data_IF_336521491363
#
_entry.id   IF_336521491363
#
_cell.length_a   1.000
_cell.length_b   1.000
_cell.length_c   1.000
_cell.angle_alpha   90.00
_cell.angle_beta   90.00
_cell.angle_gamma   90.00
#
_symmetry.space_group_name_H-M   'P 1'
#
loop_
_entity.id
_entity.type
_entity.pdbx_description
1 polymer ?
#
# COMPACT_ATOMS: atom_id res chain seq x y z
N UNK A 1 45.11 -25.01 -7.13
CA UNK A 1 43.60 -25.34 -6.45
C UNK A 1 42.81 -25.51 -7.02
N UNK A 2 41.68 -26.11 -7.59
CA UNK A 2 40.53 -25.87 -7.84
C UNK A 2 39.71 -24.52 -7.25
N UNK A 3 39.27 -23.82 -7.88
CA UNK A 3 38.51 -23.02 -7.82
C UNK A 3 36.73 -23.59 -6.71
N UNK A 4 36.65 -22.85 -5.81
CA UNK A 4 35.07 -23.30 -5.32
C UNK A 4 33.55 -21.94 -6.41
N UNK A 5 33.96 -21.52 -7.30
CA UNK A 5 33.30 -20.42 -8.29
C UNK A 5 32.98 -21.99 -9.41
N UNK A 6 31.79 -21.77 -9.65
CA UNK A 6 31.21 -22.64 -10.40
C UNK A 6 30.28 -22.24 -11.35
N UNK A 7 28.57 -22.31 -11.22
CA UNK A 7 27.46 -22.21 -11.90
C UNK A 7 27.73 -20.74 -11.84
N UNK A 8 27.24 -19.90 -13.36
CA UNK A 8 27.51 -18.52 -13.27
C UNK A 8 28.85 -17.96 -12.93
N UNK A 9 29.68 -18.62 -12.25
CA UNK A 9 31.04 -17.92 -11.96
C UNK A 9 30.43 -17.44 -10.37
N UNK A 10 29.68 -18.30 -9.82
CA UNK A 10 29.30 -18.45 -8.02
C UNK A 10 29.88 -19.33 -7.28
N UNK A 11 30.14 -18.69 -6.08
CA UNK A 11 30.36 -19.56 -5.08
C UNK A 11 29.60 -21.30 -4.96
N UNK A 12 30.42 -22.17 -4.91
CA UNK A 12 29.52 -23.47 -4.81
C UNK A 12 30.22 -23.97 -3.77
N UNK A 13 29.11 -24.28 -2.78
CA UNK A 13 29.31 -25.16 -1.32
C UNK A 13 29.27 -27.23 -1.69
N UNK A 14 30.11 -27.33 -2.89
CA UNK A 14 30.23 -28.63 -2.68
C UNK A 14 29.87 -29.77 -1.28
N UNK A 15 30.54 -29.55 -0.37
CA UNK A 15 29.89 -30.32 0.99
C UNK A 15 28.71 -29.76 0.97
N UNK A 16 27.94 -29.26 1.34
CA UNK A 16 26.00 -28.58 1.44
C UNK A 16 25.38 -29.32 -0.31
N UNK A 17 25.91 -30.30 -1.18
CA UNK A 17 25.43 -30.83 -2.07
C UNK A 17 25.20 -29.97 -3.12
N UNK A 18 26.36 -29.71 -3.08
CA UNK A 18 26.40 -28.29 -4.59
C UNK A 18 25.42 -27.15 -4.41
N UNK A 19 25.10 -26.44 -3.48
CA UNK A 19 24.19 -24.93 -3.06
C UNK A 19 25.34 -24.00 -3.94
N UNK A 20 24.91 -23.18 -4.40
CA UNK A 20 25.39 -21.87 -5.26
C UNK A 20 25.23 -20.26 -4.63
N UNK A 21 25.67 -20.24 -3.74
CA UNK A 21 25.47 -18.58 -3.22
C UNK A 21 25.29 -17.74 -4.33
N UNK A 22 23.83 -16.77 -4.66
CA UNK A 22 23.74 -15.79 -5.34
C UNK A 22 23.28 -14.35 -4.50
N UNK A 23 24.48 -13.87 -4.12
CA UNK A 23 23.89 -12.22 -3.32
C UNK A 23 23.46 -12.99 -2.60
N UNK A 24 22.17 -12.20 -2.15
CA UNK A 24 21.84 -13.10 -0.94
C UNK A 24 20.25 -14.00 -0.79
N UNK A 25 20.52 -15.21 -1.64
CA UNK A 25 20.01 -16.23 -1.85
C UNK A 25 21.10 -17.66 -2.26
N UNK A 26 20.17 -18.78 -1.22
CA UNK A 26 20.91 -20.12 -2.20
C UNK A 26 20.42 -20.95 -3.23
N UNK A 27 20.89 -20.69 -4.42
CA UNK A 27 20.69 -21.39 -4.99
C UNK A 27 20.61 -22.75 -5.11
N UNK A 28 19.64 -23.92 -5.27
CA UNK A 28 20.25 -25.82 -5.33
C UNK A 28 19.95 -25.95 -6.66
N UNK A 29 20.95 -26.15 -7.37
CA UNK A 29 21.10 -26.70 -9.02
C UNK A 29 20.27 -28.35 -9.28
N UNK A 30 20.68 -28.78 -8.47
CA UNK A 30 20.12 -30.14 -8.78
C UNK A 30 17.98 -30.10 -8.56
N UNK A 31 17.60 -28.89 -7.92
CA UNK A 31 16.48 -28.67 -7.98
C UNK A 31 16.07 -27.67 -8.93
N UNK A 32 17.06 -27.19 -9.73
CA UNK A 32 16.62 -25.82 -10.67
C UNK A 32 15.95 -24.56 -9.65
N UNK A 33 15.27 -24.51 -8.37
CA UNK A 33 15.40 -23.64 -7.83
C UNK A 33 15.85 -23.12 -6.52
N UNK A 34 15.41 -21.76 -6.19
CA UNK A 34 15.70 -21.51 -4.90
C UNK A 34 15.76 -22.37 -3.65
N UNK A 35 16.91 -22.22 -2.06
CA UNK A 35 16.14 -22.81 -1.25
C UNK A 35 15.03 -21.86 -0.27
N UNK A 36 15.32 -20.67 -0.62
CA UNK A 36 14.20 -19.47 0.12
C UNK A 36 13.48 -18.66 -0.81
N UNK A 37 11.98 -18.48 -1.06
CA UNK A 37 11.61 -17.21 -1.22
C UNK A 37 11.76 -16.36 -2.05
N UNK A 38 11.85 -15.36 -2.86
CA UNK A 38 12.25 -14.16 -3.23
C UNK A 38 11.68 -12.87 -2.00
N UNK A 39 12.57 -12.49 -1.25
CA UNK A 39 11.27 -11.11 -0.81
C UNK A 39 10.47 -10.19 -1.12
N UNK A 40 11.09 -10.26 -2.83
CA UNK A 40 10.62 -9.46 -3.90
C UNK A 40 9.97 -9.94 -4.81
N UNK A 41 8.89 -9.11 -6.08
CA UNK A 41 8.69 -10.56 -6.75
C UNK A 41 9.20 -9.17 -8.25
N UNK A 42 10.25 -9.73 -8.44
CA UNK A 42 11.23 -8.57 -9.59
C UNK A 42 10.19 -7.97 -10.81
N UNK A 43 9.50 -8.75 -11.42
CA UNK A 43 8.71 -8.11 -12.81
C UNK A 43 7.41 -8.78 -12.29
N UNK A 44 6.91 -7.57 -10.97
CA UNK A 44 5.32 -8.04 -11.22
C UNK A 44 4.67 -7.84 -12.62
N UNK A 45 4.61 -7.39 -13.42
CA UNK A 45 3.69 -7.44 -14.81
C UNK A 45 3.90 -8.91 -15.35
N UNK A 46 4.74 -10.01 -15.05
CA UNK A 46 4.99 -11.26 -15.16
C UNK A 46 4.46 -12.11 -14.60
N UNK A 47 3.60 -12.55 -14.35
CA UNK A 47 2.78 -13.85 -13.69
C UNK A 47 4.04 -15.02 -13.77
N UNK A 48 5.17 -14.90 -14.72
CA UNK A 48 5.78 -16.23 -14.33
C UNK A 48 6.94 -15.45 -12.87
N UNK A 49 7.09 -14.37 -12.37
CA UNK A 49 7.75 -13.88 -11.53
C UNK A 49 7.10 -13.95 -9.76
N UNK A 50 5.89 -14.26 -10.37
CA UNK A 50 5.25 -14.91 -8.60
C UNK A 50 5.08 -16.55 -8.29
N UNK A 51 6.12 -17.20 -9.36
CA UNK A 51 7.40 -18.08 -8.56
C UNK A 51 8.23 -17.83 -7.92
N UNK A 52 8.50 -17.65 -7.11
CA UNK A 52 9.26 -16.88 -5.69
C UNK A 52 10.86 -18.14 -5.71
N UNK A 53 10.08 -19.28 -6.00
CA UNK A 53 11.57 -20.68 -5.94
C UNK A 53 11.87 -20.79 -7.15
N UNK A 54 11.41 -20.18 -8.62
CA UNK A 54 11.76 -20.36 -9.33
C UNK A 54 13.38 -19.41 -9.78
N UNK A 55 14.03 -19.92 -10.25
CA UNK A 55 15.94 -19.35 -10.76
C UNK A 55 15.39 -18.86 -12.05
N UNK A 56 15.35 -17.59 -12.18
CA UNK A 56 15.33 -16.74 -13.51
C UNK A 56 14.24 -16.97 -14.52
N UNK A 57 13.42 -17.45 -13.78
CA UNK A 57 12.30 -17.40 -14.64
C UNK A 57 11.70 -19.20 -15.45
N UNK A 58 12.48 -19.86 -14.72
CA UNK A 58 12.89 -21.01 -15.50
C UNK A 58 13.93 -20.68 -17.11
N UNK A 59 14.61 -19.86 -17.06
CA UNK A 59 15.33 -19.90 -17.94
C UNK A 59 16.24 -19.40 -17.91
N UNK A 60 17.62 -20.48 -17.43
CA UNK A 60 18.95 -20.84 -16.98
C UNK A 60 19.94 -20.53 -18.11
N UNK A 61 19.37 -20.75 -19.05
CA UNK A 61 20.21 -21.00 -20.66
C UNK A 61 20.41 -18.97 -20.85
N UNK A 62 19.48 -18.23 -20.86
CA UNK A 62 19.25 -16.92 -21.41
C UNK A 62 19.52 -15.89 -20.57
N UNK A 63 19.49 -16.45 -18.79
CA UNK A 63 19.49 -15.62 -17.94
C UNK A 63 20.29 -16.01 -16.90
N UNK A 64 20.57 -14.59 -15.85
CA UNK A 64 21.31 -15.17 -14.48
C UNK A 64 20.61 -14.02 -13.74
N UNK A 65 21.10 -14.45 -12.56
CA UNK A 65 20.48 -14.02 -11.02
C UNK A 65 21.68 -14.12 -10.68
N UNK A 66 22.63 -12.89 -10.39
CA UNK A 66 23.62 -12.35 -9.89
C UNK A 66 23.32 -12.20 -8.28
N UNK A 67 21.92 -11.33 -7.88
CA UNK A 67 22.29 -10.40 -6.46
C UNK A 67 21.09 -11.29 -5.66
N UNK A 68 20.64 -12.83 -6.37
CA UNK A 68 19.35 -12.97 -5.92
C UNK A 68 17.88 -12.73 -5.80
N UNK A 69 17.95 -11.52 -6.85
CA UNK A 69 16.43 -11.09 -6.77
C UNK A 69 16.30 -10.25 -8.37
N UNK A 70 17.00 -11.38 -9.39
CA UNK A 70 17.07 -10.28 -10.73
C UNK A 70 17.24 -11.81 -11.45
N UNK A 71 16.67 -11.40 -12.59
CA UNK A 71 16.39 -12.34 -14.03
C UNK A 71 17.49 -12.18 -15.02
N UNK A 72 18.30 -10.92 -15.20
CA UNK A 72 19.55 -10.46 -15.92
C UNK A 72 19.54 -11.38 -17.46
N UNK A 73 19.95 -10.88 -18.32
CA UNK A 73 20.66 -11.49 -19.52
C UNK A 73 21.87 -11.57 -19.77
N UNK A 74 21.95 -12.99 -20.41
CA UNK A 74 23.75 -13.91 -19.88
C UNK A 74 24.42 -12.49 -21.05
N UNK A 75 25.12 -11.97 -20.38
CA UNK A 75 26.24 -11.35 -21.54
C UNK A 75 25.63 -9.94 -22.05
N UNK A 76 24.33 -9.56 -21.53
CA UNK A 76 23.29 -7.87 -22.05
C UNK A 76 24.03 -7.09 -20.77
N UNK A 77 23.57 -5.86 -21.68
CA UNK A 77 23.57 -4.28 -20.38
C UNK A 77 22.62 -4.79 -19.59
N UNK A 78 21.54 -5.49 -19.84
CA UNK A 78 20.82 -5.57 -18.59
C UNK A 78 21.68 -6.57 -17.06
N UNK A 79 22.34 -5.55 -17.16
CA UNK A 79 23.19 -5.80 -15.84
C UNK A 79 22.36 -6.29 -15.03
N UNK A 80 22.07 -7.45 -14.04
CA UNK A 80 22.02 -6.96 -12.45
C UNK A 80 22.63 -6.13 -11.81
N UNK A 81 22.92 -4.93 -12.60
CA UNK A 81 23.55 -3.96 -11.19
C UNK A 81 22.27 -2.64 -10.77
N UNK A 82 21.30 -3.45 -11.47
CA UNK A 82 20.04 -2.44 -10.97
C UNK A 82 19.81 -2.76 -9.53
N UNK A 83 20.37 -2.24 -8.62
CA UNK A 83 19.69 -2.30 -7.30
C UNK A 83 18.39 -2.75 -6.72
N UNK A 84 18.53 -3.80 -6.22
CA UNK A 84 17.37 -4.34 -5.60
C UNK A 84 16.42 -3.52 -5.24
N UNK A 85 14.88 -3.13 -5.48
CA UNK A 85 14.43 -2.57 -4.96
C UNK A 85 13.64 -3.47 -3.78
N UNK A 86 12.97 -2.52 -2.89
CA UNK A 86 12.36 -3.57 -1.72
C UNK A 86 10.90 -3.02 -2.16
N UNK A 87 9.88 -4.15 -2.10
CA UNK A 87 8.77 -4.21 -2.83
C UNK A 87 7.81 -2.81 -2.11
N UNK A 88 8.35 -2.27 -1.68
CA UNK A 88 7.90 -0.47 -0.96
C UNK A 88 8.07 -0.13 -2.27
N UNK A 89 9.12 0.76 -2.75
CA UNK A 89 9.90 0.92 -3.69
C UNK A 89 8.82 0.43 -5.09
N UNK A 90 8.88 -0.65 -5.40
CA UNK A 90 8.11 -0.94 -6.53
C UNK A 90 6.36 -0.61 -6.28
N UNK A 91 5.76 -1.15 -5.12
CA UNK A 91 4.22 -0.22 -4.96
C UNK A 91 4.65 1.63 -5.38
N UNK A 92 5.68 2.40 -4.51
CA UNK A 92 5.59 3.69 -4.97
C UNK A 92 5.89 3.89 -6.27
N UNK A 93 6.66 3.02 -7.09
CA UNK A 93 6.69 3.31 -8.76
C UNK A 93 5.80 2.85 -9.48
N UNK A 94 4.76 1.92 -8.83
CA UNK A 94 3.42 1.49 -9.42
C UNK A 94 2.31 2.75 -9.11
N UNK A 95 2.41 3.24 -7.88
CA UNK A 95 1.86 4.43 -7.59
C UNK A 95 1.71 5.91 -8.29
N UNK A 96 2.75 6.21 -8.11
CA UNK A 96 3.01 6.56 -9.49
C UNK A 96 2.62 6.84 -10.83
N UNK A 97 2.70 5.53 -11.13
CA UNK A 97 2.20 5.46 -12.72
C UNK A 97 0.48 5.35 -12.67
N UNK A 98 0.16 5.01 -11.64
CA UNK A 98 -1.28 5.22 -11.60
C UNK A 98 -2.02 6.72 -11.56
N UNK A 99 -1.33 7.57 -10.86
CA UNK A 99 -1.48 9.12 -10.93
C UNK A 99 -1.46 9.76 -11.80
N UNK A 100 -0.31 9.06 -12.63
CA UNK A 100 0.03 9.40 -13.98
C UNK A 100 -1.18 9.43 -14.99
N UNK A 101 -1.54 8.18 -14.65
CA UNK A 101 -2.82 7.72 -15.61
C UNK A 101 -4.18 8.35 -15.28
N UNK A 102 -4.41 8.83 -14.19
CA UNK A 102 -5.40 9.79 -13.75
C UNK A 102 -5.40 10.91 -13.88
N UNK A 103 -4.77 11.02 -14.24
CA UNK A 103 -3.93 13.17 -14.87
C UNK A 103 -4.67 13.10 -16.22
N UNK A 104 -4.99 11.46 -16.69
CA UNK A 104 -4.96 11.64 -18.38
C UNK A 104 -6.67 10.73 -18.56
N UNK A 105 -7.11 11.36 -17.65
CA UNK A 105 -8.76 10.31 -17.34
C UNK A 105 -9.29 9.37 -16.96
N UNK A 106 -7.96 8.35 -16.27
CA UNK A 106 -8.26 7.06 -16.06
C UNK A 106 -9.34 7.38 -14.68
N UNK A 107 -9.65 6.31 -14.14
CA UNK A 107 -10.87 6.56 -13.35
C UNK A 107 -9.81 6.17 -12.03
N UNK A 108 -10.11 7.16 -10.82
CA UNK A 108 -9.55 7.22 -9.92
C UNK A 108 -10.02 6.11 -8.71
N UNK A 109 -10.89 5.62 -8.31
CA UNK A 109 -11.25 4.33 -7.88
C UNK A 109 -10.51 3.49 -8.18
N UNK A 110 -10.65 3.01 -9.48
CA UNK A 110 -10.19 2.01 -10.29
C UNK A 110 -8.35 1.90 -10.02
N UNK A 111 -8.09 3.04 -10.18
CA UNK A 111 -6.62 3.44 -9.92
C UNK A 111 -6.09 3.08 -8.31
N UNK A 112 -7.52 3.68 -7.35
CA UNK A 112 -6.72 2.81 -5.87
C UNK A 112 -6.81 1.91 -5.51
N UNK A 113 -7.89 1.10 -6.33
CA UNK A 113 -8.62 -0.53 -6.18
C UNK A 113 -6.97 -1.16 -6.70
N UNK A 114 -6.50 -0.91 -7.69
CA UNK A 114 -5.49 -0.96 -8.52
C UNK A 114 -3.91 -1.08 -7.66
N UNK A 115 -3.89 0.06 -7.49
CA UNK A 115 -2.88 0.43 -5.78
C UNK A 115 -2.67 -0.70 -5.28
N UNK A 116 -4.08 -1.06 -4.36
CA UNK A 116 -4.28 -2.05 -3.79
C UNK A 116 -4.12 -3.53 -4.11
N UNK A 117 -4.52 -3.87 -5.01
CA UNK A 117 -4.19 -5.30 -5.61
C UNK A 117 -3.02 -5.33 -5.88
N UNK A 118 -2.33 -4.37 -6.22
CA UNK A 118 -0.70 -4.75 -6.34
C UNK A 118 0.15 -4.63 -5.21
N UNK A 119 -0.30 -3.92 -3.98
CA UNK A 119 0.33 -4.04 -2.71
C UNK A 119 0.18 -5.52 -2.15
N UNK A 120 -0.69 -6.03 -1.94
CA UNK A 120 -1.43 -7.49 -1.69
C UNK A 120 -0.63 -8.37 -2.02
N UNK A 121 -0.21 -8.62 -3.64
CA UNK A 121 0.51 -8.91 -4.31
C UNK A 121 2.04 -8.84 -3.53
N UNK A 122 2.82 -7.97 -3.56
CA UNK A 122 3.96 -6.91 -2.68
C UNK A 122 4.22 -7.83 -1.70
N UNK A 123 2.98 -7.83 -1.00
CA UNK A 123 3.55 -7.83 0.41
C UNK A 123 2.87 -9.34 0.75
N UNK A 124 2.52 -10.23 -0.41
CA UNK A 124 1.55 -11.72 -0.05
C UNK A 124 0.54 -11.44 0.54
N UNK A 125 -0.53 -11.09 0.49
CA UNK A 125 -1.71 -11.12 1.06
C UNK A 125 -1.39 -10.90 2.98
N UNK A 126 0.00 -10.56 3.59
CA UNK A 126 0.25 -10.49 4.46
C UNK A 126 -0.87 -8.71 5.02
N UNK A 127 -1.87 -8.67 5.56
CA UNK A 127 -2.38 -7.45 5.87
C UNK A 127 -1.69 -6.20 6.50
N UNK A 128 -1.11 -7.05 7.55
CA UNK A 128 -0.07 -6.05 8.28
C UNK A 128 1.13 -5.10 7.65
N UNK A 129 1.70 -5.55 6.31
CA UNK A 129 2.39 -5.13 5.73
C UNK A 129 1.62 -4.51 4.58
N UNK A 130 0.95 -4.84 3.68
CA UNK A 130 -0.23 -4.33 2.78
C UNK A 130 -0.35 -2.92 3.76
N UNK A 131 -0.80 -3.06 4.97
CA UNK A 131 -1.36 -1.62 5.62
C UNK A 131 -0.45 -0.86 5.32
N UNK A 132 0.75 -1.19 6.26
CA UNK A 132 2.29 -0.33 6.35
C UNK A 132 2.81 -0.04 4.83
N UNK A 133 2.42 -0.68 4.26
CA UNK A 133 3.00 -0.25 2.25
C UNK A 133 2.25 1.27 2.16
N UNK A 134 0.87 1.06 2.11
CA UNK A 134 -0.35 1.44 1.38
C UNK A 134 -0.16 2.78 2.26
N UNK A 135 -0.06 2.29 3.49
CA UNK A 135 -0.10 4.49 4.89
C UNK A 135 1.17 5.09 4.30
N UNK A 136 2.35 4.16 3.97
CA UNK A 136 3.60 5.02 3.72
C UNK A 136 3.27 5.71 2.34
N UNK A 137 2.52 4.78 1.17
CA UNK A 137 3.01 5.68 -0.21
C UNK A 137 1.58 6.62 -0.39
N UNK A 138 0.57 6.31 0.07
CA UNK A 138 -0.98 6.99 0.12
C UNK A 138 -0.88 8.10 0.81
N UNK A 139 -0.59 8.26 2.23
CA UNK A 139 -0.32 9.26 3.58
C UNK A 139 0.85 9.80 3.77
N UNK A 140 1.85 9.03 2.99
CA UNK A 140 3.48 9.41 3.45
C UNK A 140 3.56 9.74 4.76
N UNK A 141 3.01 8.56 5.89
CA UNK A 141 3.45 7.82 7.23
C UNK A 141 3.49 6.98 6.88
N UNK A 142 4.85 6.69 7.76
CA UNK A 142 5.64 5.60 8.41
C UNK A 142 4.32 5.00 9.99
N UNK A 143 3.24 4.05 9.69
CA UNK A 143 3.24 3.63 10.78
C UNK A 143 3.99 3.27 12.14
N UNK A 144 4.86 2.91 11.72
CA UNK A 144 5.72 1.91 12.59
C UNK A 144 6.52 3.19 13.78
N UNK A 145 6.24 4.59 13.06
CA UNK A 145 7.47 5.44 13.75
C UNK A 145 6.21 6.85 14.40
N UNK A 146 5.28 6.82 13.59
CA UNK A 146 4.48 7.98 13.87
C UNK A 146 2.87 7.47 13.97
N UNK A 147 1.63 8.46 14.60
CA UNK A 147 0.85 8.56 14.27
C UNK A 147 0.34 8.97 12.81
N UNK A 148 -0.93 7.78 12.09
CA UNK A 148 -1.71 8.63 11.09
C UNK A 148 -2.71 9.23 11.28
N UNK A 149 -2.70 9.35 13.02
CA UNK A 149 -4.15 10.37 13.00
C UNK A 149 -3.53 11.90 13.10
N UNK A 150 -2.40 12.19 13.87
CA UNK A 150 -1.59 12.70 13.98
C UNK A 150 -1.11 13.76 12.74
N UNK A 151 -0.66 13.09 11.60
CA UNK A 151 0.48 13.43 10.64
C UNK A 151 -0.81 13.81 9.47
N UNK A 152 -1.59 12.85 9.24
CA UNK A 152 -2.72 12.92 8.17
C UNK A 152 -3.88 14.42 8.43
N UNK A 153 -4.43 14.76 9.74
CA UNK A 153 -5.38 15.49 10.27
C UNK A 153 -4.70 17.07 10.34
N UNK A 154 -3.85 16.83 10.38
CA UNK A 154 -3.01 18.11 10.91
C UNK A 154 -1.62 18.39 10.14
N UNK A 155 -2.09 18.79 9.15
CA UNK A 155 -1.06 18.57 7.76
C UNK A 155 0.01 19.74 8.25
N UNK A 156 1.19 19.35 8.83
CA UNK A 156 2.01 20.64 9.25
C UNK A 156 3.04 20.49 10.45
N UNK A 157 1.93 19.75 11.41
CA UNK A 157 2.74 19.82 12.85
C UNK A 157 3.41 18.55 12.42
N UNK A 158 4.95 18.68 12.08
CA UNK A 158 6.35 18.31 12.43
C UNK A 158 6.55 16.44 11.76
N UNK A 159 5.81 16.11 10.81
CA UNK A 159 5.37 15.22 10.35
C UNK A 159 6.42 15.13 9.05
N UNK A 160 7.85 14.50 8.76
CA UNK A 160 8.10 14.55 7.60
C UNK A 160 7.84 13.40 6.94
N UNK A 161 7.57 13.77 5.19
CA UNK A 161 6.88 12.83 4.95
C UNK A 161 7.60 11.47 4.82
N UNK A 162 7.33 10.43 4.49
CA UNK A 162 7.88 9.02 4.16
C UNK A 162 8.85 9.44 2.63
N UNK A 163 9.56 8.61 2.74
CA UNK A 163 10.79 8.71 1.36
C UNK A 163 9.74 8.36 0.25
N UNK A 164 8.72 6.99 0.78
CA UNK A 164 7.90 6.50 0.10
C UNK A 164 6.46 7.02 -0.84
N UNK A 165 6.47 8.42 0.00
CA UNK A 165 5.14 8.93 -0.42
C UNK A 165 5.53 9.31 -1.83
N UNK A 166 4.05 9.22 -2.74
CA UNK A 166 4.14 9.81 -3.68
C UNK A 166 3.48 10.78 -4.20
N UNK A 167 2.73 11.94 -3.38
CA UNK A 167 2.55 12.75 -3.46
C UNK A 167 0.92 12.99 -3.49
N UNK A 168 0.06 13.90 -3.88
CA UNK A 168 -1.14 13.60 -4.23
C UNK A 168 -1.60 12.70 -5.00
N UNK A 169 -2.36 11.33 -5.45
CA UNK A 169 -2.57 10.44 -6.30
C UNK A 169 -3.23 10.28 -6.90
N UNK A 170 -4.37 11.54 -7.18
CA UNK A 170 -5.54 11.16 -8.21
C UNK A 170 -5.84 12.67 -8.47
N UNK A 171 -5.53 13.14 -9.72
CA UNK A 171 -6.22 14.61 -9.82
C UNK A 171 -7.27 14.07 -10.80
N UNK A 172 -8.29 14.63 -10.54
CA UNK A 172 -9.39 15.22 -11.66
C UNK A 172 -9.48 16.47 -12.22
N UNK A 173 -9.61 16.92 -13.15
CA UNK A 173 -9.93 17.95 -14.22
C UNK A 173 -10.67 19.54 -13.17
N UNK A 174 -9.76 19.71 -12.22
CA UNK A 174 -10.55 21.26 -11.54
C UNK A 174 -9.01 21.83 -10.96
N UNK A 175 -9.63 22.87 -11.49
CA UNK A 175 -8.17 24.15 -11.35
C UNK A 175 -9.17 25.45 -10.41
N UNK A 176 -8.93 25.68 -9.38
CA UNK A 176 -10.04 26.61 -8.76
C UNK A 176 -8.72 28.17 -9.18
N UNK A 177 -9.49 29.10 -9.61
CA UNK A 177 -9.09 30.35 -10.13
C UNK A 177 -8.26 31.03 -9.03
N UNK A 178 -7.97 30.78 -7.95
CA UNK A 178 -7.30 31.56 -6.98
C UNK A 178 -6.09 30.24 -6.07
N UNK A 179 -5.71 29.37 -6.53
CA UNK A 179 -4.41 29.22 -6.85
C UNK A 179 -4.45 27.78 -6.08
N UNK A 180 -5.23 27.18 -5.13
CA UNK A 180 -5.40 26.85 -3.67
C UNK A 180 -5.56 25.06 -4.40
N UNK A 181 -5.72 24.84 -5.86
CA UNK A 181 -5.76 23.60 -5.95
C UNK A 181 -4.44 22.78 -6.69
N UNK A 182 -3.81 21.83 -6.09
CA UNK A 182 -2.88 20.89 -6.82
C UNK A 182 -3.38 19.30 -7.18
N UNK A 183 -4.37 19.17 -7.05
CA UNK A 183 -5.44 17.99 -6.93
C UNK A 183 -6.34 17.19 -6.06
N UNK A 184 -7.37 16.85 -7.01
CA UNK A 184 -8.13 15.26 -6.86
C UNK A 184 -9.08 15.26 -6.53
N UNK A 185 -10.44 15.41 -7.45
CA UNK A 185 -11.51 14.84 -7.39
C UNK A 185 -12.03 13.35 -7.69
N UNK A 186 -12.24 12.46 -6.49
CA UNK A 186 -13.02 11.67 -6.62
C UNK A 186 -14.85 11.71 -7.34
N UNK A 187 -15.77 10.96 -7.69
CA UNK A 187 -17.01 10.78 -8.52
C UNK A 187 -17.47 12.02 -8.14
N UNK A 188 -18.02 13.12 -8.66
CA UNK A 188 -18.85 14.73 -8.84
C UNK A 188 -19.94 14.07 -7.55
N UNK A 189 -20.69 13.14 -7.39
CA UNK A 189 -21.41 12.60 -6.04
C UNK A 189 -20.81 12.47 -4.96
N UNK A 190 -19.24 12.32 -4.72
CA UNK A 190 -18.83 12.57 -3.88
C UNK A 190 -17.84 13.79 -3.46
N UNK A 191 -17.88 14.67 -4.42
CA UNK A 191 -17.01 16.16 -4.66
C UNK A 191 -17.53 17.30 -3.44
N UNK A 192 -17.11 17.76 -3.03
CA UNK A 192 -17.38 19.13 -2.13
C UNK A 192 -16.39 20.16 -2.45
N UNK A 193 -15.26 19.44 -3.07
CA UNK A 193 -15.12 21.14 -3.93
C UNK A 193 -13.18 21.14 -2.52
N UNK A 194 -13.14 20.42 -2.22
CA UNK A 194 -11.47 19.92 -1.32
C UNK A 194 -10.86 19.03 -1.77
N UNK A 195 -9.24 19.03 -1.38
CA UNK A 195 -8.49 18.89 -2.16
C UNK A 195 -8.40 16.97 -1.45
N UNK A 196 -8.00 16.27 -2.55
CA UNK A 196 -6.90 14.73 -2.05
C UNK A 196 -8.31 13.56 -1.21
N UNK A 197 -9.16 13.52 -2.11
CA UNK A 197 -9.91 12.92 -1.48
C UNK A 197 -9.49 11.23 -1.11
N UNK A 198 -9.02 10.35 -1.75
CA UNK A 198 -8.38 9.54 -1.22
C UNK A 198 -7.34 9.17 -0.27
N UNK A 199 -6.79 10.45 -0.07
CA UNK A 199 -6.00 10.57 0.86
C UNK A 199 -6.57 10.53 2.39
N UNK A 200 -8.16 11.48 2.15
CA UNK A 200 -9.03 10.99 3.28
C UNK A 200 -9.80 9.90 3.40
N UNK A 201 -10.14 8.95 3.01
CA UNK A 201 -10.74 7.69 2.31
C UNK A 201 -9.16 7.01 3.00
N UNK A 202 -8.14 6.78 2.34
CA UNK A 202 -6.97 5.60 3.09
C UNK A 202 -6.51 6.44 4.54
N UNK A 203 -6.83 7.43 4.98
CA UNK A 203 -6.68 8.29 6.46
C UNK A 203 -7.42 7.98 7.20
N UNK A 204 -8.83 7.73 7.25
CA UNK A 204 -9.65 6.73 7.87
C UNK A 204 -9.57 5.14 8.17
N UNK A 205 -9.40 4.86 6.54
CA UNK A 205 -8.76 3.14 6.70
C UNK A 205 -7.75 3.15 7.60
N UNK A 206 -6.21 3.72 7.65
CA UNK A 206 -5.22 3.68 8.48
C UNK A 206 -5.76 3.59 9.58
N UNK A 207 -6.58 4.62 9.97
CA UNK A 207 -6.71 4.97 11.39
C UNK A 207 -7.57 4.01 12.06
N UNK A 208 -7.90 4.04 11.49
CA UNK A 208 -8.96 2.54 12.17
C UNK A 208 -8.65 1.62 12.00
N UNK A 209 -7.51 0.75 11.10
CA UNK A 209 -6.58 0.06 11.31
C UNK A 209 -6.01 -0.38 12.35
N UNK A 210 -4.84 0.79 12.56
CA UNK A 210 -3.66 1.06 13.92
C UNK A 210 -5.00 1.75 15.23
N UNK A 211 -6.05 1.90 15.31
CA UNK A 211 -6.69 1.54 16.43
C UNK A 211 -6.62 3.24 17.50
N UNK A 212 -6.67 4.45 16.28
CA UNK A 212 -6.82 5.47 16.08
C UNK A 212 -8.11 6.37 15.78
N UNK A 213 -9.04 5.53 15.71
CA UNK A 213 -10.68 5.77 15.23
C UNK A 213 -10.63 7.51 15.64
N UNK A 214 -10.73 7.52 17.18
CA UNK A 214 -11.20 8.47 18.03
C UNK A 214 -10.91 9.50 17.60
N UNK A 215 -9.52 9.44 17.60
CA UNK A 215 -8.15 10.91 17.02
C UNK A 215 -8.65 10.93 15.90
N UNK A 216 -8.60 9.81 15.28
CA UNK A 216 -8.74 10.59 13.41
C UNK A 216 -10.12 11.42 13.08
N UNK A 217 -11.22 10.14 13.42
CA UNK A 217 -12.31 11.59 14.07
C UNK A 217 -12.18 12.81 14.42
N UNK A 218 -12.14 12.84 15.32
CA UNK A 218 -11.41 14.36 15.87
C UNK A 218 -10.62 15.04 14.87
N UNK A 219 -9.87 14.74 14.52
CA UNK A 219 -8.73 15.25 13.24
C UNK A 219 -9.50 15.76 12.25
N UNK A 220 -9.93 14.80 11.50
CA UNK A 220 -10.91 14.90 10.28
C UNK A 220 -12.23 16.77 10.28
N UNK A 221 -12.82 16.41 11.72
CA UNK A 221 -13.37 17.22 12.28
C UNK A 221 -12.49 18.69 12.56
N UNK A 222 -11.56 18.52 12.49
CA UNK A 222 -10.32 20.10 13.07
C UNK A 222 -9.81 20.19 11.66
N UNK A 223 -9.49 19.13 10.52
CA UNK A 223 -9.39 19.58 9.04
C UNK A 223 -10.17 20.19 8.06
N UNK A 224 -11.41 19.93 8.20
CA UNK A 224 -12.62 20.05 7.60
C UNK A 224 -14.10 20.28 8.70
N UNK A 225 -14.08 21.24 9.09
CA UNK A 225 -15.40 21.28 10.07
C UNK A 225 -16.52 20.74 9.27
N UNK A 226 -17.80 20.48 10.18
CA UNK A 226 -18.49 20.05 9.47
C UNK A 226 -19.86 21.03 9.24
N UNK A 227 -20.64 21.14 7.77
CA UNK A 227 -21.90 21.82 7.79
C UNK A 227 -23.30 20.91 8.19
N UNK A 228 -23.40 21.00 9.01
CA UNK A 228 -25.30 20.53 9.62
C UNK A 228 -24.87 19.01 10.32
N UNK A 229 -24.15 17.92 9.40
CA UNK A 229 -24.29 16.73 9.79
C UNK A 229 -23.98 16.26 10.74
N UNK A 230 -24.58 15.98 11.87
CA UNK A 230 -24.24 15.83 13.02
C UNK A 230 -25.20 14.78 14.13
N UNK A 231 -26.51 13.97 13.37
CA UNK A 231 -26.90 13.29 14.05
C UNK A 231 -26.52 12.15 13.91
N UNK A 232 -26.09 11.55 12.12
CA UNK A 232 -25.93 10.46 11.34
C UNK A 232 -24.54 9.95 12.17
N UNK A 233 -23.68 11.06 12.33
CA UNK A 233 -22.55 10.92 12.59
C UNK A 233 -22.28 10.73 14.20
N UNK A 234 -23.01 11.00 15.29
CA UNK A 234 -23.37 10.39 16.61
C UNK A 234 -23.56 9.04 16.37
N UNK A 235 -24.61 8.29 15.65
CA UNK A 235 -25.66 7.00 15.86
C UNK A 235 -24.23 5.98 15.64
N UNK A 236 -23.76 6.40 14.16
CA UNK A 236 -22.97 5.69 13.67
C UNK A 236 -21.25 5.68 14.46
N UNK A 237 -21.15 6.68 15.10
CA UNK A 237 -20.07 6.61 16.02
C UNK A 237 -20.09 5.86 17.17
N UNK A 238 -21.72 5.65 18.38
CA UNK A 238 -22.20 5.59 19.03
C UNK A 238 -22.40 3.72 19.04
N UNK A 239 -22.20 3.50 17.78
CA UNK A 239 -22.80 2.25 16.83
C UNK A 239 -21.24 1.13 16.81
N UNK A 240 -20.28 2.33 16.42
CA UNK A 240 -19.16 1.37 15.83
C UNK A 240 -17.96 1.31 16.74
N UNK A 241 -17.88 2.54 16.84
CA UNK A 241 -16.45 3.08 18.16
C UNK A 241 -16.27 3.63 19.25
N UNK A 242 -17.71 3.82 19.92
CA UNK A 242 -17.71 4.11 21.61
C UNK A 242 -18.41 6.04 21.31
N UNK A 243 -18.90 6.34 22.83
CA UNK A 243 -19.00 7.74 22.59
C UNK A 243 -18.32 8.85 22.21
N UNK A 244 -19.41 9.28 21.21
CA UNK A 244 -18.35 10.40 20.51
C UNK A 244 -18.08 12.01 21.28
N UNK A 245 -16.95 12.48 21.67
CA UNK A 245 -16.98 13.75 22.15
C UNK A 245 -17.77 15.14 21.22
N UNK A 246 -17.91 16.28 21.95
CA UNK A 246 -19.12 17.06 21.55
C UNK A 246 -18.08 17.60 20.65
N UNK A 247 -19.28 18.05 19.15
CA UNK A 247 -18.91 18.93 18.23
C UNK A 247 -18.67 20.57 18.49
N UNK A 248 -17.64 20.69 17.02
CA UNK A 248 -17.39 22.32 16.65
C UNK A 248 -17.88 22.59 15.06
N UNK A 249 -18.75 23.33 14.90
CA UNK A 249 -19.47 23.86 13.55
C UNK A 249 -18.24 24.36 12.12
N UNK A 250 -18.42 23.85 11.43
CA UNK A 250 -17.89 24.16 10.05
C UNK A 250 -18.49 23.67 8.64
N UNK A 251 -17.53 23.45 7.24
CA UNK A 251 -18.08 22.89 6.37
C UNK A 251 -16.94 21.66 5.54
N UNK A 252 -17.69 20.74 5.61
CA UNK A 252 -17.60 19.14 5.09
C UNK A 252 -18.73 18.86 4.44
N UNK A 253 -18.21 17.75 3.26
CA UNK A 253 -19.75 17.87 2.62
C UNK A 253 -20.54 16.71 3.27
N UNK A 254 -21.50 15.85 2.68
CA UNK A 254 -22.15 14.59 2.68
C UNK A 254 -21.55 13.31 2.06
N UNK A 255 -21.16 13.89 1.51
CA UNK A 255 -19.95 13.17 0.58
C UNK A 255 -18.67 12.80 0.95
N UNK A 256 -17.39 13.74 1.86
CA UNK A 256 -16.68 13.46 2.52
C UNK A 256 -17.12 12.20 4.08
N UNK A 257 -18.17 12.45 4.25
CA UNK A 257 -18.86 11.55 5.73
C UNK A 257 -18.41 10.70 4.67
N UNK A 258 -19.59 10.32 3.95
CA UNK A 258 -19.36 9.05 3.68
C UNK A 258 -17.87 8.44 2.74
N UNK A 259 -17.34 9.20 2.36
CA UNK A 259 -15.96 8.45 2.36
C UNK A 259 -14.82 8.30 3.81
N UNK A 260 -15.55 8.79 4.61
CA UNK A 260 -14.62 8.76 5.88
C UNK A 260 -15.42 7.72 6.60
N UNK A 261 -16.74 7.40 6.67
CA UNK A 261 -16.98 6.31 7.36
C UNK A 261 -16.96 4.69 6.27
N UNK A 262 -17.08 5.25 5.08
CA UNK A 262 -16.42 3.63 4.21
C UNK A 262 -14.88 3.48 4.40
N UNK A 263 -13.93 4.28 4.89
CA UNK A 263 -12.72 4.52 5.38
C UNK A 263 -12.59 3.88 6.75
N UNK A 264 -13.15 4.39 7.35
CA UNK A 264 -13.01 3.13 9.09
C UNK A 264 -14.03 2.17 8.86
N UNK A 265 -15.06 1.62 7.92
CA UNK A 265 -15.40 0.56 8.01
C UNK A 265 -14.78 -0.71 7.29
N UNK A 266 -13.51 -0.02 6.28
CA UNK A 266 -12.64 -1.31 5.37
C UNK A 266 -11.81 -1.01 6.81
N UNK A 267 -11.08 -0.03 7.32
CA UNK A 267 -10.12 0.12 8.29
C UNK A 267 -10.28 -1.22 9.36
N UNK A 268 -11.40 -1.35 10.28
CA UNK A 268 -12.21 -1.74 11.06
C UNK A 268 -12.03 -3.55 10.70
N UNK A 269 -12.63 -3.44 9.07
CA UNK A 269 -12.96 -4.91 8.72
C UNK A 269 -11.04 -5.47 8.23
N UNK A 270 -10.08 -4.78 8.62
CA UNK A 270 -9.01 -5.44 8.24
C UNK A 270 -8.31 -5.80 9.49
N UNK A 271 -8.58 -4.68 10.46
CA UNK A 271 -7.84 -4.61 11.96
C UNK A 271 -8.12 -6.18 12.40
N UNK A 272 -7.36 -7.26 12.50
CA UNK A 272 -7.44 -8.30 13.53
C UNK A 272 -7.38 -8.17 14.41
N UNK A 273 -7.86 -6.87 15.82
CA UNK A 273 -8.10 -7.12 17.20
C UNK A 273 -9.29 -6.01 17.26
N UNK A 274 -10.43 -6.88 18.43
CA UNK A 274 -9.74 -6.39 19.40
C UNK A 274 -8.83 -7.13 20.47
N UNK A 275 -7.88 -6.51 21.25
CA UNK A 275 -6.98 -6.93 22.27
C UNK A 275 -7.41 -8.71 23.06
N UNK A 276 -6.87 -9.43 22.50
CA UNK A 276 -7.60 -10.73 23.28
C UNK A 276 -5.97 -10.97 23.78
N UNK A 277 -5.18 -10.85 24.88
CA UNK A 277 -3.86 -11.40 25.23
C UNK A 277 -3.98 -12.97 25.04
N UNK A 278 -4.64 -13.55 25.31
CA UNK A 278 -4.95 -15.36 25.57
C UNK A 278 -6.12 -16.22 24.73
N UNK A 279 -6.32 -15.51 23.50
CA UNK A 279 -6.68 -16.46 22.61
C UNK A 279 -5.88 -17.65 21.26
N UNK A 280 -6.43 -18.82 21.71
CA UNK A 280 -5.77 -19.73 20.95
C UNK A 280 -5.57 -20.11 19.51
N UNK A 281 -6.27 -18.77 18.84
CA UNK A 281 -6.17 -18.49 17.56
C UNK A 281 -6.10 -16.81 17.21
N UNK A 282 -5.68 -16.26 16.26
CA UNK A 282 -5.38 -15.02 16.42
C UNK A 282 -6.59 -14.56 15.09
N UNK A 283 -7.25 -13.41 15.50
CA UNK A 283 -8.31 -12.90 14.67
C UNK A 283 -8.17 -12.71 13.67
N UNK A 284 -8.74 -13.72 12.39
CA UNK A 284 -8.77 -13.08 10.84
C UNK A 284 -9.51 -12.11 10.86
N UNK A 285 -8.94 -11.30 9.88
CA UNK A 285 -9.31 -10.50 9.01
C UNK A 285 -10.87 -10.99 8.44
N UNK A 286 -11.78 -9.64 8.43
CA UNK A 286 -12.85 -9.98 7.58
C UNK A 286 -12.88 -9.42 6.19
N UNK A 287 -12.01 -9.03 5.91
CA UNK A 287 -12.11 -8.80 4.12
C UNK A 287 -10.91 -9.53 3.50
N UNK A 288 -11.24 -10.49 2.44
CA UNK A 288 -10.29 -11.28 2.15
C UNK A 288 -9.47 -10.32 0.76
N UNK A 289 -10.23 -9.45 0.36
CA UNK A 289 -10.18 -8.58 -0.73
C UNK A 289 -10.18 -7.18 -0.71
N UNK A 290 -9.36 -6.38 0.02
CA UNK A 290 -9.17 -4.86 0.24
C UNK A 290 -9.84 -4.17 -1.56
N UNK A 291 -9.01 -4.63 -2.41
CA UNK A 291 -9.37 -3.53 -3.65
C UNK A 291 -10.53 -4.30 -4.53
N UNK A 292 -11.34 -5.13 -4.42
CA UNK A 292 -12.71 -5.77 -4.43
C UNK A 292 -13.25 -5.09 -3.68
N UNK A 293 -13.21 -4.41 -2.44
CA UNK A 293 -14.05 -3.75 -1.24
C UNK A 293 -14.26 -2.59 -1.91
N UNK A 294 -12.85 -1.80 -2.18
CA UNK A 294 -12.82 -0.95 -2.77
C UNK A 294 -13.85 -0.42 -3.77
N UNK A 295 -13.65 -1.10 -4.94
CA UNK A 295 -14.72 -1.26 -6.01
C UNK A 295 -16.17 -1.51 -5.58
N UNK A 296 -16.59 -2.13 -5.00
CA UNK A 296 -17.56 -2.29 -4.87
C UNK A 296 -18.53 -0.99 -3.62
N UNK A 297 -17.85 -0.54 -3.03
CA UNK A 297 -18.24 0.55 -2.23
C UNK A 297 -18.01 2.09 -2.52
N UNK A 298 -16.87 2.16 -3.39
CA UNK A 298 -16.77 3.62 -3.51
C UNK A 298 -17.21 3.68 -5.33
N UNK A 299 -17.40 2.69 -6.10
CA UNK A 299 -17.27 2.98 -7.76
C UNK A 299 -18.87 2.86 -8.12
N UNK A 300 -19.10 3.89 -8.69
CA UNK A 300 -20.62 4.45 -9.14
C UNK A 300 -21.00 3.04 -9.29
N UNK A 301 -22.41 2.66 -9.06
CA UNK A 301 -23.29 1.97 -9.52
C UNK A 301 -24.29 2.33 -10.79
#
# INVERSE_FOLDING_TARGET
MPTDRRFNGMTTHAGLGGLVTMGVREYLPTLGRWLSADTIVPRPGDPQAFNRLSYVRNSPLGRVDPSGHCDGNVGGSDSCNDTYKPPIQILQEYAQRMRDAVSKGADPVEALASISDHAMILFYGVIDDYMWAMTNVILGVDPRQKSPSVCGAFSGMGCTKSEYFVGSLLPHNHVPEDGASEVGDWNPDFFDGTNNQAFHFWYAVASAYYGESVLAFVGSLIHDPPATVIQDAENWIAENIGPAPPFIDGAASWEDWNLTVAGFTLGNKLNPQPICVRCKDPPISKVTDPSQWIRDNLKKK
#
